data_IF_320745015092
#
_entry.id   IF_320745015092
#
_cell.length_a   1.000
_cell.length_b   1.000
_cell.length_c   1.000
_cell.angle_alpha   90.00
_cell.angle_beta   90.00
_cell.angle_gamma   90.00
#
_symmetry.space_group_name_H-M   'P 1'
#
loop_
_entity.id
_entity.type
_entity.pdbx_description
1 polymer ?
#
# COMPACT_ATOMS: atom_id res chain seq x y z
N UNK A 1 14.87 16.89 -4.42
CA UNK A 1 15.89 16.75 -3.76
C UNK A 1 15.95 16.57 -1.98
N UNK A 2 14.42 17.13 -1.44
CA UNK A 2 13.96 16.71 -0.41
C UNK A 2 13.37 15.06 0.06
N UNK A 3 12.61 14.46 -0.98
CA UNK A 3 12.22 12.84 -1.21
C UNK A 3 13.16 11.80 -1.09
N UNK A 4 14.12 12.40 -1.61
CA UNK A 4 15.65 11.55 -1.43
C UNK A 4 16.25 11.55 0.29
N UNK A 5 16.33 12.67 0.54
CA UNK A 5 16.88 12.72 2.07
C UNK A 5 16.01 11.61 2.68
N UNK A 6 14.73 12.02 2.62
CA UNK A 6 14.07 11.61 3.44
C UNK A 6 13.73 9.61 3.45
N UNK A 7 14.68 8.84 2.31
CA UNK A 7 14.22 7.67 2.18
C UNK A 7 15.32 7.07 2.53
N UNK A 8 16.78 8.42 2.56
CA UNK A 8 17.79 7.86 3.27
C UNK A 8 18.02 7.75 4.94
N UNK A 9 16.95 8.45 5.53
CA UNK A 9 17.10 8.11 6.56
C UNK A 9 15.91 7.40 7.38
N UNK A 10 15.12 7.03 6.54
CA UNK A 10 14.08 5.80 6.74
C UNK A 10 15.11 4.36 6.91
N UNK A 11 15.97 4.12 5.88
CA UNK A 11 16.51 2.82 5.38
C UNK A 11 17.37 2.56 6.30
N UNK A 12 17.76 3.65 7.14
CA UNK A 12 19.40 3.86 7.91
C UNK A 12 18.67 3.70 9.23
N UNK A 13 17.19 3.81 9.65
CA UNK A 13 16.62 3.43 10.57
C UNK A 13 15.87 2.16 10.45
N UNK A 14 15.60 1.62 9.43
CA UNK A 14 15.43 0.57 9.14
C UNK A 14 16.60 -0.45 9.41
N UNK A 15 17.85 -0.14 9.05
CA UNK A 15 18.95 -1.32 9.03
C UNK A 15 19.47 -1.44 10.35
N UNK A 16 19.16 0.34 11.65
CA UNK A 16 19.64 -0.15 12.82
C UNK A 16 18.34 -0.69 13.47
N UNK A 17 17.09 -0.78 13.14
CA UNK A 17 16.61 -1.38 14.00
C UNK A 17 16.78 -3.10 13.85
N UNK A 18 16.69 -3.63 12.68
CA UNK A 18 16.96 -4.62 12.32
C UNK A 18 18.54 -5.69 12.93
N UNK A 19 19.46 -4.44 12.52
CA UNK A 19 20.31 -5.10 13.82
C UNK A 19 20.11 -4.53 15.10
N UNK A 20 19.49 -4.03 15.81
CA UNK A 20 19.04 -4.64 17.26
C UNK A 20 18.02 -5.54 17.79
N UNK A 21 17.08 -5.96 16.74
CA UNK A 21 16.18 -6.57 16.86
C UNK A 21 15.62 -7.12 15.77
N UNK A 22 16.38 -8.53 15.14
CA UNK A 22 16.14 -9.00 14.00
C UNK A 22 14.52 -9.69 13.91
N UNK A 23 14.50 -10.47 15.19
CA UNK A 23 13.37 -11.19 15.97
C UNK A 23 12.35 -10.14 15.13
N UNK A 24 11.88 -9.42 14.93
CA UNK A 24 10.41 -8.17 14.88
C UNK A 24 11.00 -7.77 13.63
N UNK A 25 11.96 -8.15 12.93
CA UNK A 25 11.98 -7.49 11.22
C UNK A 25 10.36 -7.45 10.46
N UNK A 26 9.64 -7.58 10.55
CA UNK A 26 8.26 -7.92 9.97
C UNK A 26 7.60 -6.66 10.52
N UNK A 27 7.95 -6.27 11.41
CA UNK A 27 6.93 -4.93 11.89
C UNK A 27 8.19 -3.88 11.48
N UNK A 28 10.01 -4.09 11.67
CA UNK A 28 10.92 -3.28 10.97
C UNK A 28 9.93 -2.64 10.06
N UNK A 29 9.86 -3.49 9.23
CA UNK A 29 9.63 -3.41 7.14
C UNK A 29 8.27 -2.39 7.34
N UNK A 30 6.82 -2.92 8.08
CA UNK A 30 5.94 -2.39 7.90
C UNK A 30 6.10 -0.70 8.32
N UNK A 31 6.82 -0.34 9.71
CA UNK A 31 7.20 0.81 9.46
C UNK A 31 7.96 1.74 9.08
N UNK A 32 8.90 0.87 8.40
CA UNK A 32 9.70 1.55 7.29
C UNK A 32 8.64 1.61 6.02
N UNK A 33 7.92 1.33 5.35
CA UNK A 33 7.15 1.28 4.45
C UNK A 33 6.16 2.67 4.84
N UNK A 34 5.39 2.60 5.85
CA UNK A 34 4.60 3.20 6.67
C UNK A 34 5.14 4.40 6.31
N UNK A 35 6.15 4.70 7.24
CA UNK A 35 6.76 5.68 7.44
C UNK A 35 6.99 6.82 5.81
N UNK A 36 7.35 5.99 5.38
CA UNK A 36 7.74 6.71 3.74
C UNK A 36 6.70 7.32 2.87
N UNK A 37 5.64 6.37 2.96
CA UNK A 37 4.58 6.96 1.91
C UNK A 37 3.52 8.28 3.04
N UNK A 38 3.41 7.44 4.44
CA UNK A 38 3.05 8.55 5.39
C UNK A 38 3.39 9.89 4.85
N UNK A 39 4.54 9.98 4.87
CA UNK A 39 5.77 11.08 4.65
C UNK A 39 6.05 11.88 3.38
N UNK A 40 5.90 10.96 2.45
CA UNK A 40 5.47 11.45 1.09
C UNK A 40 3.90 11.88 0.69
N UNK A 41 3.04 11.16 1.43
CA UNK A 41 1.52 11.50 1.17
C UNK A 41 1.28 13.04 1.91
N UNK A 42 1.48 12.90 3.22
CA UNK A 42 1.05 13.70 4.50
C UNK A 42 2.18 14.86 5.14
N UNK A 43 2.91 14.40 4.62
CA UNK A 43 4.47 14.85 5.10
C UNK A 43 4.23 14.88 6.72
N UNK A 44 4.13 13.41 7.18
CA UNK A 44 3.73 13.29 8.99
C UNK A 44 5.10 12.36 8.63
N UNK A 45 5.86 12.54 9.53
CA UNK A 45 6.89 11.65 10.08
C UNK A 45 6.30 10.58 11.14
N UNK A 46 5.82 9.14 11.27
CA UNK A 46 5.66 8.51 12.26
C UNK A 46 6.57 8.12 13.30
N UNK A 47 6.21 8.22 14.96
CA UNK A 47 7.41 8.46 15.60
C UNK A 47 7.83 7.05 16.72
N UNK A 48 6.84 6.11 15.91
CA UNK A 48 6.78 4.20 16.76
C UNK A 48 6.26 3.81 16.09
N UNK A 49 6.68 2.14 15.64
CA UNK A 49 5.92 0.82 15.40
C UNK A 49 4.77 0.90 15.67
N UNK A 50 3.85 1.57 16.91
CA UNK A 50 2.41 1.68 17.21
C UNK A 50 1.74 3.18 17.14
N UNK A 51 2.84 3.92 16.21
CA UNK A 51 2.00 5.47 16.01
C UNK A 51 0.52 5.30 15.70
N UNK A 52 -0.54 6.33 15.68
CA UNK A 52 -1.83 5.73 15.22
C UNK A 52 -2.14 5.91 14.03
N UNK A 53 -1.40 6.45 13.18
CA UNK A 53 -1.21 6.70 11.68
C UNK A 53 -1.15 5.26 10.72
N UNK A 54 -0.04 4.64 11.34
CA UNK A 54 0.56 2.93 11.04
C UNK A 54 -0.93 2.33 11.33
N UNK A 55 -1.56 2.20 12.47
CA UNK A 55 -2.80 1.73 13.08
C UNK A 55 -3.93 1.65 11.70
N UNK A 56 -4.36 3.19 11.57
CA UNK A 56 -5.59 3.45 10.88
C UNK A 56 -5.61 3.05 9.28
N UNK A 57 -4.15 2.47 8.84
CA UNK A 57 -4.03 1.86 7.90
C UNK A 57 -4.44 0.33 7.77
N UNK A 58 -3.75 -0.13 8.72
CA UNK A 58 -4.08 -1.41 8.85
C UNK A 58 -5.31 -2.33 9.18
N UNK A 59 -6.05 -1.49 9.71
CA UNK A 59 -7.57 -1.53 10.26
C UNK A 59 -8.52 -1.60 8.99
N UNK A 60 -8.21 -0.77 7.84
CA UNK A 60 -8.43 -0.39 6.53
C UNK A 60 -8.56 -1.80 5.62
N UNK A 61 -7.10 -2.02 6.04
CA UNK A 61 -6.88 -2.89 5.00
C UNK A 61 -7.09 -4.79 5.30
N UNK A 62 -7.63 -4.68 6.87
CA UNK A 62 -8.48 -6.02 6.90
C UNK A 62 -9.77 -5.99 6.71
N UNK A 63 -10.37 -4.14 6.85
CA UNK A 63 -11.45 -4.23 6.47
C UNK A 63 -12.02 -4.59 4.63
N UNK A 64 -10.95 -3.91 4.22
CA UNK A 64 -10.85 -4.04 2.38
C UNK A 64 -10.95 -5.74 2.60
N UNK A 65 -9.88 -6.62 2.69
CA UNK A 65 -9.73 -7.62 2.22
C UNK A 65 -11.09 -8.36 2.93
N UNK A 66 -11.62 -8.45 3.71
CA UNK A 66 -12.96 -9.09 4.47
C UNK A 66 -13.69 -9.14 3.61
N UNK A 67 -14.05 -7.24 3.00
CA UNK A 67 -15.24 -7.19 2.38
C UNK A 67 -15.08 -7.63 0.71
N UNK A 68 -14.01 -7.67 0.21
CA UNK A 68 -13.70 -8.73 -1.02
C UNK A 68 -13.54 -9.68 -1.56
N UNK A 69 -13.31 -10.85 -0.35
CA UNK A 69 -13.73 -12.06 -0.16
C UNK A 69 -15.26 -12.59 -1.11
N UNK A 70 -15.13 -13.11 -2.71
CA UNK A 70 -16.60 -13.31 -2.83
C UNK A 70 -17.46 -14.22 -2.46
N UNK A 71 -18.66 -13.48 -1.81
CA UNK A 71 -19.56 -14.43 -1.37
C UNK A 71 -20.16 -14.32 -0.35
N UNK A 72 -18.98 -13.63 0.48
CA UNK A 72 -18.69 -13.40 2.17
C UNK A 72 -19.85 -13.21 2.40
N UNK A 73 -20.46 -12.02 1.67
CA UNK A 73 -22.08 -11.88 1.86
C UNK A 73 -22.94 -11.78 1.40
N UNK A 74 -23.94 -12.15 1.93
CA UNK A 74 -25.27 -12.40 1.21
C UNK A 74 -25.81 -11.46 0.45
N UNK A 75 -25.51 -10.19 0.72
CA UNK A 75 -25.42 -9.12 -0.18
C UNK A 75 -24.90 -9.06 -1.59
N UNK A 76 -23.96 -10.18 -1.46
CA UNK A 76 -23.11 -9.93 -2.87
C UNK A 76 -23.90 -10.76 -3.59
N UNK A 77 -24.67 -11.69 -3.26
CA UNK A 77 -25.66 -12.17 -4.68
C UNK A 77 -27.24 -11.87 -4.41
N UNK A 78 -27.55 -11.11 -3.31
CA UNK A 78 -28.72 -10.59 -3.24
C UNK A 78 -28.98 -9.21 -2.68
N UNK A 79 -28.37 -8.57 -3.82
CA UNK A 79 -28.44 -7.06 -3.12
C UNK A 79 -29.61 -6.62 -2.83
N UNK A 80 -30.90 -6.75 -2.87
CA UNK A 80 -31.90 -6.69 -1.80
C UNK A 80 -31.44 -6.64 -0.65
N UNK A 81 -30.75 -7.32 -0.21
CA UNK A 81 -30.11 -7.84 1.19
C UNK A 81 -30.11 -6.24 1.92
N UNK A 82 -29.81 -5.34 1.12
CA UNK A 82 -29.31 -4.37 1.78
C UNK A 82 -30.24 -3.09 2.10
N UNK A 83 -31.37 -3.71 1.98
CA UNK A 83 -32.94 -3.07 2.65
C UNK A 83 -33.52 -4.03 3.84
N UNK A 84 -33.02 -4.74 3.93
CA UNK A 84 -33.51 -5.63 5.22
C UNK A 84 -33.23 -5.14 6.70
N UNK A 85 -34.10 -4.70 7.47
CA UNK A 85 -33.78 -4.02 8.60
C UNK A 85 -32.65 -4.95 9.82
N UNK A 86 -31.19 -3.95 10.46
CA UNK A 86 -30.15 -4.65 10.66
C UNK A 86 -30.76 -5.59 12.03
N UNK A 87 -32.04 -5.79 12.45
CA UNK A 87 -32.54 -6.68 13.63
C UNK A 87 -32.91 -8.47 12.78
N UNK A 88 -32.85 -8.07 11.43
CA UNK A 88 -33.46 -9.28 10.47
C UNK A 88 -32.34 -10.42 10.78
N UNK A 89 -32.85 -11.55 10.55
CA UNK A 89 -31.66 -12.88 10.51
C UNK A 89 -30.62 -12.72 8.81
N UNK A 90 -29.61 -13.00 8.98
CA UNK A 90 -28.73 -13.26 8.09
C UNK A 90 -28.15 -11.04 8.14
N UNK A 91 -28.47 -10.21 8.61
CA UNK A 91 -28.15 -8.93 8.68
C UNK A 91 -27.12 -8.61 8.97
N UNK A 92 -26.16 -9.60 9.97
CA UNK A 92 -25.16 -8.94 11.03
C UNK A 92 -24.01 -8.23 9.50
N UNK A 93 -23.73 -8.69 8.48
CA UNK A 93 -23.06 -7.72 8.26
C UNK A 93 -23.31 -6.12 7.99
N UNK A 94 -24.79 -5.52 8.43
CA UNK A 94 -24.67 -4.50 8.63
C UNK A 94 -24.05 -3.08 9.71
N UNK A 95 -23.93 -4.18 10.97
CA UNK A 95 -23.06 -4.14 11.88
C UNK A 95 -21.59 -3.78 11.38
N UNK A 96 -21.51 -4.91 10.88
CA UNK A 96 -19.74 -4.56 10.39
C UNK A 96 -19.65 -3.77 9.26
N UNK A 97 -20.27 -3.74 8.62
CA UNK A 97 -20.44 -2.39 7.51
C UNK A 97 -20.21 -0.97 8.39
N UNK A 98 -20.84 -0.91 9.11
CA UNK A 98 -20.68 0.67 9.88
C UNK A 98 -19.37 0.67 10.88
N UNK A 99 -18.87 -0.65 11.17
CA UNK A 99 -17.35 -0.23 11.50
C UNK A 99 -16.40 -0.18 10.78
N UNK A 100 -17.03 -0.94 9.58
CA UNK A 100 -15.58 -0.74 8.29
C UNK A 100 -15.77 0.86 7.56
N UNK A 101 -17.12 1.25 7.42
CA UNK A 101 -17.17 2.62 7.38
C UNK A 101 -16.46 3.43 8.09
N UNK A 102 -16.79 3.48 9.59
CA UNK A 102 -15.76 4.08 10.17
C UNK A 102 -14.21 4.17 10.03
N UNK A 103 -13.72 2.84 10.30
CA UNK A 103 -12.11 2.63 9.15
C UNK A 103 -11.93 3.68 8.16
N UNK A 104 -12.81 3.69 7.04
CA UNK A 104 -12.56 3.78 6.12
C UNK A 104 -12.57 5.64 5.64
N UNK A 105 -13.55 6.06 6.99
CA UNK A 105 -13.51 7.55 7.48
C UNK A 105 -12.36 8.20 8.20
N UNK A 106 -11.70 7.26 8.45
CA UNK A 106 -10.74 7.70 9.60
C UNK A 106 -9.66 7.68 8.72
N UNK A 107 -8.68 6.23 8.08
CA UNK A 107 -8.34 6.85 6.69
C UNK A 107 -7.88 8.13 5.89
N UNK A 108 -9.05 8.51 5.74
CA UNK A 108 -9.36 9.66 5.01
C UNK A 108 -9.34 11.03 5.91
N UNK A 109 -9.69 11.18 7.04
CA UNK A 109 -9.91 12.14 7.91
C UNK A 109 -8.29 12.96 8.74
N UNK A 110 -8.37 11.31 9.17
CA UNK A 110 -7.22 11.67 10.46
C UNK A 110 -5.96 12.44 9.99
N UNK A 111 -5.25 11.77 8.95
CA UNK A 111 -3.78 12.07 8.41
C UNK A 111 -4.17 13.31 7.45
N UNK A 112 -5.80 13.60 7.02
CA UNK A 112 -5.84 14.80 6.35
C UNK A 112 -5.52 16.07 7.22
N UNK A 113 -6.39 15.78 8.11
CA UNK A 113 -6.75 16.52 9.21
C UNK A 113 -6.05 17.41 10.29
N UNK A 114 -4.74 16.45 10.28
CA UNK A 114 -3.41 16.63 10.62
C UNK A 114 -2.66 17.76 9.57
N UNK A 115 -2.54 17.44 8.48
CA UNK A 115 -1.69 18.30 7.52
C UNK A 115 -2.73 19.60 7.28
N UNK A 116 -3.86 19.95 7.37
CA UNK A 116 -4.62 20.99 7.21
C UNK A 116 -4.17 21.94 8.17
N UNK A 117 -3.97 21.48 9.80
CA UNK A 117 -3.70 22.27 10.92
C UNK A 117 -2.37 22.67 10.61
N UNK A 118 -1.42 21.82 10.40
CA UNK A 118 0.16 22.11 9.97
C UNK A 118 0.03 23.31 8.52
N UNK A 119 -0.93 23.41 7.97
CA UNK A 119 -0.63 23.92 6.91
C UNK A 119 -1.21 25.84 7.75
N UNK A 120 -2.48 25.84 8.49
CA UNK A 120 -2.95 27.04 9.11
C UNK A 120 -1.74 27.56 9.91
N UNK A 121 -1.05 26.90 10.36
CA UNK A 121 -0.05 27.28 11.41
C UNK A 121 1.47 27.64 10.76
N UNK A 122 1.38 27.49 9.64
CA UNK A 122 2.62 27.21 9.23
C UNK A 122 3.58 26.62 9.07
N UNK A 123 3.57 25.29 9.75
CA UNK A 123 4.62 24.55 10.02
C UNK A 123 4.73 22.74 9.13
N UNK A 124 3.63 23.07 7.94
CA UNK A 124 3.21 22.09 6.99
C UNK A 124 4.65 21.82 6.50
N UNK A 125 5.26 20.91 6.35
CA UNK A 125 6.08 20.08 5.55
C UNK A 125 5.82 20.18 4.24
N UNK A 126 6.35 19.55 2.96
CA UNK A 126 6.52 19.87 1.44
C UNK A 126 5.77 18.37 0.91
N UNK A 127 4.77 18.18 0.69
CA UNK A 127 3.93 16.70 0.57
C UNK A 127 2.52 16.62 -0.20
N UNK A 128 2.69 15.45 -0.84
CA UNK A 128 1.06 15.53 -1.60
C UNK A 128 0.08 16.45 -1.35
N UNK A 129 -0.26 16.15 -0.23
CA UNK A 129 -2.00 16.42 0.55
C UNK A 129 -1.89 18.37 -0.23
N UNK A 130 -0.41 18.93 0.85
CA UNK A 130 -0.02 20.57 0.54
C UNK A 130 -0.48 20.57 -0.82
N UNK A 131 0.78 20.06 -1.65
CA UNK A 131 1.02 20.45 -3.21
C UNK A 131 -0.59 20.41 -3.87
N UNK A 132 -1.18 19.59 -3.61
CA UNK A 132 -2.30 19.03 -4.58
C UNK A 132 -3.34 20.60 -3.83
N UNK A 133 -3.79 20.75 -2.54
CA UNK A 133 -4.13 21.90 -2.08
C UNK A 133 -4.23 23.29 -2.71
N UNK A 134 -2.56 23.34 -2.17
CA UNK A 134 -2.28 24.46 -3.06
C UNK A 134 -2.57 25.24 -4.58
N UNK A 135 -2.18 23.92 -5.69
CA UNK A 135 -2.92 23.71 -7.34
C UNK A 135 -4.15 24.18 -7.44
N UNK A 136 -4.85 23.63 -6.49
CA UNK A 136 -6.41 23.53 -6.80
C UNK A 136 -6.73 24.92 -6.32
N UNK A 137 -6.08 25.55 -5.40
CA UNK A 137 -6.46 27.03 -5.04
C UNK A 137 -5.51 27.86 -5.83
N UNK A 138 -4.71 27.73 -6.35
CA UNK A 138 -4.04 28.50 -7.64
C UNK A 138 -4.96 28.56 -8.74
N UNK A 139 -5.05 27.03 -9.47
CA UNK A 139 -5.96 26.92 -10.71
C UNK A 139 -7.32 27.55 -10.90
N UNK A 140 -7.83 27.40 -9.75
CA UNK A 140 -9.55 27.57 -9.70
C UNK A 140 -10.31 28.69 -8.86
N UNK A 141 -8.46 29.46 -7.86
CA UNK A 141 -8.80 30.56 -7.32
C UNK A 141 -9.79 30.17 -6.18
N UNK A 142 -10.65 28.82 -5.87
CA UNK A 142 -10.91 28.14 -4.89
C UNK A 142 -10.53 27.05 -4.63
N UNK A 143 -11.14 26.46 -3.47
CA UNK A 143 -10.85 25.20 -3.04
C UNK A 143 -12.57 24.17 -2.84
N UNK A 144 -13.09 23.96 -3.87
CA UNK A 144 -14.29 23.62 -3.88
C UNK A 144 -14.48 21.75 -3.37
N UNK A 145 -15.46 21.80 -2.55
CA UNK A 145 -15.46 20.81 -1.73
C UNK A 145 -15.55 19.33 -2.27
N UNK A 146 -15.97 19.06 -3.70
CA UNK A 146 -15.46 17.90 -4.39
C UNK A 146 -13.74 17.61 -5.00
N UNK A 147 -13.21 18.76 -5.01
CA UNK A 147 -11.75 18.71 -5.08
C UNK A 147 -11.18 17.91 -4.23
N UNK A 148 -11.33 18.85 -3.14
CA UNK A 148 -11.28 18.56 -1.99
C UNK A 148 -11.42 16.91 -1.18
N UNK A 149 -12.03 16.46 -1.44
CA UNK A 149 -12.75 15.07 -1.34
C UNK A 149 -12.28 14.49 -2.69
N UNK A 150 -11.48 14.27 -3.39
CA UNK A 150 -10.64 13.72 -4.52
C UNK A 150 -9.39 14.05 -3.92
N UNK A 151 -9.01 15.02 -3.53
CA UNK A 151 -7.71 14.75 -3.00
C UNK A 151 -7.26 13.91 -1.55
N UNK A 152 -8.78 13.60 -0.79
CA UNK A 152 -8.43 13.31 0.44
C UNK A 152 -8.49 11.41 -0.47
N UNK A 153 -9.44 11.31 -1.39
CA UNK A 153 -9.65 10.02 -1.92
C UNK A 153 -7.74 9.32 -2.53
N UNK A 154 -7.28 10.24 -3.09
CA UNK A 154 -6.05 9.90 -3.99
C UNK A 154 -5.05 10.04 -2.99
N UNK A 155 -5.37 10.65 -1.48
CA UNK A 155 -3.77 10.82 -0.71
C UNK A 155 -3.93 9.26 0.03
N UNK A 156 -5.48 8.65 0.20
CA UNK A 156 -5.66 7.63 1.00
C UNK A 156 -5.53 6.26 0.07
N UNK A 157 -5.82 6.49 -1.57
CA UNK A 157 -5.07 5.24 -2.16
C UNK A 157 -3.81 5.27 -2.18
N UNK A 158 -3.02 6.70 -2.51
CA UNK A 158 -1.35 6.55 -2.24
C UNK A 158 -0.87 5.76 -0.90
N UNK A 159 -1.89 6.61 0.04
CA UNK A 159 -1.57 5.62 1.46
C UNK A 159 -1.26 3.83 1.68
N UNK A 160 -2.60 3.26 1.18
CA UNK A 160 -3.15 2.55 1.19
C UNK A 160 -2.27 1.38 0.21
N UNK A 161 -2.09 2.06 -0.93
CA UNK A 161 -0.60 1.41 -1.96
C UNK A 161 0.35 1.48 -1.63
N UNK A 162 0.55 2.32 -1.23
CA UNK A 162 2.14 2.81 -0.84
C UNK A 162 2.25 1.37 0.25
N UNK A 163 1.75 1.76 1.41
CA UNK A 163 1.69 0.72 2.50
C UNK A 163 1.38 -0.81 2.33
N UNK A 164 0.69 -1.14 0.95
CA UNK A 164 0.13 -2.10 1.05
C UNK A 164 0.27 -3.02 -0.76
N UNK A 165 1.21 -2.49 -0.69
CA UNK A 165 1.63 -2.72 -2.46
C UNK A 165 2.50 -4.69 -1.86
N UNK A 166 1.72 -5.03 -1.12
CA UNK A 166 1.93 -6.03 -0.15
C UNK A 166 1.04 -7.02 0.48
N UNK A 167 -0.56 -6.46 -0.03
CA UNK A 167 -1.32 -7.13 -0.40
C UNK A 167 -1.29 -8.41 -1.26
N UNK A 168 -0.56 -9.54 -1.00
CA UNK A 168 -1.09 -10.79 -1.61
C UNK A 168 -2.25 -11.16 -0.31
N UNK A 169 -3.66 -10.55 -1.34
CA UNK A 169 -5.22 -11.02 -1.14
C UNK A 169 -5.38 -12.34 -1.34
N UNK A 170 -4.44 -13.48 -1.12
CA UNK A 170 -4.33 -14.75 -0.96
C UNK A 170 -4.61 -15.07 0.57
N UNK A 171 -5.96 -14.37 0.44
CA UNK A 171 -7.07 -14.61 1.72
C UNK A 171 -8.38 -15.95 0.95
N UNK A 172 -8.09 -16.30 -0.25
CA UNK A 172 -8.45 -17.89 -0.99
C UNK A 172 -7.26 -19.11 -0.31
N UNK A 173 -6.79 -19.07 0.53
CA UNK A 173 -5.64 -20.02 1.28
C UNK A 173 -6.32 -19.28 2.49
N UNK A 174 -7.85 -19.33 3.35
CA UNK A 174 -8.05 -19.22 4.50
C UNK A 174 -7.04 -20.62 5.54
N UNK A 175 -6.75 -21.41 4.60
CA UNK A 175 -6.41 -22.83 5.42
C UNK A 175 -4.99 -22.26 5.66
N UNK A 176 -4.08 -21.70 5.80
CA UNK A 176 -2.80 -21.22 6.56
C UNK A 176 -3.05 -20.34 7.26
N UNK A 177 -3.39 -20.46 9.20
CA UNK A 177 -3.97 -19.60 10.08
C UNK A 177 -2.39 -19.32 10.48
N UNK A 178 -1.01 -18.67 10.13
CA UNK A 178 -0.19 -18.20 10.06
C UNK A 178 0.09 -17.18 9.35
N UNK A 179 -0.38 -17.04 8.37
CA UNK A 179 -0.01 -15.86 7.33
C UNK A 179 -1.05 -14.70 6.95
N UNK A 180 -1.46 -14.52 7.90
CA UNK A 180 -2.64 -13.67 7.74
C UNK A 180 -1.91 -11.73 8.86
N UNK A 181 -1.03 -11.64 8.11
CA UNK A 181 -0.27 -10.19 8.07
C UNK A 181 -0.18 -9.82 7.43
N UNK A 182 -1.57 -8.80 6.27
CA UNK A 182 -1.25 -8.04 5.26
C UNK A 182 -0.37 -6.52 5.90
N UNK A 183 0.40 -6.18 5.09
CA UNK A 183 1.56 -5.91 6.54
C UNK A 183 2.87 -5.27 5.29
N UNK A 184 2.83 -4.00 4.46
CA UNK A 184 4.14 -2.56 4.08
C UNK A 184 5.30 -3.27 3.39
N UNK A 185 5.65 -5.05 3.13
CA UNK A 185 7.17 -5.12 3.40
C UNK A 185 6.90 -6.77 2.27
N UNK A 186 5.99 -6.55 1.20
CA UNK A 186 5.78 -7.78 0.52
C UNK A 186 7.21 -7.97 -0.17
N UNK A 187 7.59 -6.92 -0.93
CA UNK A 187 8.88 -6.98 -1.58
C UNK A 187 10.29 -6.96 -0.93
N UNK A 188 10.05 -6.97 -0.23
CA UNK A 188 11.26 -6.39 1.04
C UNK A 188 11.32 -8.27 1.52
N UNK A 189 10.51 -8.41 2.25
CA UNK A 189 10.28 -9.82 3.11
C UNK A 189 10.67 -10.86 1.66
N UNK A 190 10.02 -10.93 0.53
CA UNK A 190 10.64 -11.45 -0.42
C UNK A 190 11.94 -11.49 -1.06
N UNK A 191 12.86 -10.76 -0.72
CA UNK A 191 14.19 -10.47 -1.52
C UNK A 191 14.55 -11.05 0.24
N UNK A 192 14.53 -10.25 1.20
CA UNK A 192 14.83 -11.07 2.54
C UNK A 192 14.98 -12.92 2.59
N UNK A 193 14.03 -13.41 1.83
CA UNK A 193 13.84 -14.48 1.72
C UNK A 193 14.44 -15.48 0.53
N UNK A 194 14.53 -14.69 -0.53
CA UNK A 194 15.32 -15.40 -1.72
C UNK A 194 16.90 -15.31 -1.32
N UNK A 195 17.21 -14.12 -0.99
CA UNK A 195 18.57 -14.17 -0.42
C UNK A 195 19.34 -15.33 0.50
N UNK A 196 18.41 -15.42 1.73
CA UNK A 196 18.04 -16.64 2.71
C UNK A 196 18.39 -17.93 1.92
N UNK A 197 17.83 -18.29 0.75
CA UNK A 197 17.38 -19.12 0.12
C UNK A 197 18.65 -19.84 -0.97
N UNK A 198 19.11 -18.15 -1.53
CA UNK A 198 20.32 -18.44 -2.74
C UNK A 198 21.06 -17.19 -2.35
N UNK A 199 22.20 -17.92 -1.47
CA UNK A 199 23.02 -17.07 -0.85
C UNK A 199 24.11 -16.52 -1.83
N UNK A 200 24.41 -17.80 -3.43
CA UNK A 200 25.03 -16.96 -4.63
C UNK A 200 24.65 -15.83 -4.83
N UNK A 201 23.32 -16.33 -5.36
CA UNK A 201 22.39 -14.54 -5.39
C UNK A 201 23.00 -13.45 -5.00
N UNK A 202 23.06 -13.60 -3.42
CA UNK A 202 23.06 -12.44 -3.03
C UNK A 202 24.36 -11.80 -3.02
N UNK A 203 25.57 -12.60 -2.99
CA UNK A 203 27.13 -12.55 -3.06
C UNK A 203 27.15 -12.53 -4.52
N UNK A 204 26.79 -12.27 -5.52
CA UNK A 204 26.96 -11.75 -7.19
C UNK A 204 26.04 -10.08 -6.95
N UNK A 205 25.43 -10.37 -5.53
CA UNK A 205 24.14 -9.19 -5.80
C UNK A 205 25.15 -7.42 -5.21
N UNK A 206 25.61 -7.91 -3.91
CA UNK A 206 26.76 -6.97 -3.32
C UNK A 206 28.22 -7.57 -3.97
N UNK A 207 28.83 -8.12 -4.77
CA UNK A 207 29.85 -7.70 -5.68
C UNK A 207 29.77 -6.54 -6.62
N UNK A 208 28.49 -6.68 -7.01
CA UNK A 208 27.61 -5.05 -7.82
C UNK A 208 27.72 -4.11 -7.32
N UNK A 209 27.19 -4.11 -5.91
CA UNK A 209 26.95 -2.68 -5.00
C UNK A 209 28.36 -2.51 -4.88
N UNK A 210 29.40 -3.43 -4.49
CA UNK A 210 31.04 -3.31 -3.96
C UNK A 210 31.43 -2.27 -5.47
N UNK A 211 31.59 -3.06 -6.32
CA UNK A 211 32.25 -2.19 -7.81
C UNK A 211 31.89 -1.10 -7.99
N UNK A 212 30.84 -0.87 -8.11
CA UNK A 212 29.97 0.73 -8.43
C UNK A 212 30.23 1.38 -6.75
N UNK A 213 30.08 1.06 -5.94
CA UNK A 213 30.37 2.14 -4.65
C UNK A 213 31.45 2.16 -4.29
N UNK A 214 32.47 1.24 -4.92
CA UNK A 214 33.74 0.72 -3.70
C UNK A 214 33.91 1.12 -2.43
N UNK A 215 32.73 0.56 -1.84
CA UNK A 215 32.53 0.36 -0.34
C UNK A 215 32.52 1.71 0.72
N UNK A 216 32.76 2.59 0.15
CA UNK A 216 32.55 4.41 0.55
C UNK A 216 31.42 4.97 1.07
N UNK A 217 30.10 4.68 0.29
CA UNK A 217 28.98 4.97 0.33
C UNK A 217 27.67 4.75 0.14
N UNK A 218 26.48 4.98 1.13
CA UNK A 218 25.59 4.11 0.01
C UNK A 218 25.01 4.62 -0.75
N UNK A 219 24.03 3.30 -1.60
CA UNK A 219 23.62 3.62 -2.95
C UNK A 219 22.91 4.66 -2.84
N UNK A 220 22.89 5.32 -3.90
CA UNK A 220 21.77 6.44 -4.26
C UNK A 220 20.80 6.27 -5.72
N UNK A 221 20.24 6.86 -6.15
CA UNK A 221 19.42 6.77 -7.38
C UNK A 221 20.01 6.70 -8.60
N UNK A 222 21.10 7.45 -8.67
CA UNK A 222 21.49 7.93 -9.90
C UNK A 222 22.87 6.53 -10.20
N UNK A 223 22.97 6.04 -9.10
CA UNK A 223 23.25 4.51 -9.13
C UNK A 223 22.70 3.14 -10.17
N UNK A 224 21.05 3.47 -10.24
CA UNK A 224 20.40 2.74 -10.78
C UNK A 224 20.98 1.98 -12.12
N UNK A 225 21.25 2.98 -13.17
CA UNK A 225 21.91 2.71 -14.27
C UNK A 225 22.65 1.83 -14.44
N UNK A 226 23.83 2.01 -13.29
CA UNK A 226 25.34 1.22 -12.82
C UNK A 226 25.09 0.17 -12.12
N UNK A 227 23.53 -0.65 -11.68
CA UNK A 227 23.43 -1.24 -11.24
C UNK A 227 22.67 -2.86 -11.69
N UNK A 228 22.60 -3.15 -13.15
CA UNK A 228 22.06 -4.21 -13.92
C UNK A 228 21.44 -5.04 -13.40
N UNK A 229 22.16 -6.13 -12.34
CA UNK A 229 21.74 -7.23 -12.09
C UNK A 229 21.06 -7.05 -10.35
N UNK A 230 21.30 -5.74 -9.99
CA UNK A 230 20.35 -5.25 -8.76
C UNK A 230 18.74 -5.35 -10.07
N UNK A 231 18.98 -4.46 -10.84
CA UNK A 231 17.78 -4.17 -11.51
C UNK A 231 17.18 -5.13 -11.86
N UNK A 232 17.70 -6.33 -12.21
CA UNK A 232 17.07 -8.02 -12.60
C UNK A 232 16.82 -8.48 -11.41
N UNK A 233 17.38 -8.75 -10.15
CA UNK A 233 16.92 -9.50 -8.99
C UNK A 233 15.43 -8.75 -8.65
N UNK A 234 15.64 -7.44 -8.95
CA UNK A 234 14.15 -6.81 -8.43
C UNK A 234 13.28 -6.88 -9.22
N UNK A 235 13.45 -7.23 -10.33
CA UNK A 235 12.11 -7.62 -11.50
C UNK A 235 12.13 -9.17 -11.35
N UNK A 236 12.93 -9.71 -11.11
CA UNK A 236 13.05 -11.35 -11.05
C UNK A 236 12.42 -11.92 -9.58
N UNK A 237 12.18 -11.15 -8.86
CA UNK A 237 11.32 -10.99 -7.50
C UNK A 237 9.87 -10.83 -7.57
N UNK A 238 9.48 -9.92 -8.43
CA UNK A 238 8.29 -9.67 -8.71
C UNK A 238 7.60 -10.37 -9.69
N UNK A 239 8.60 -11.32 -10.37
CA UNK A 239 8.42 -11.94 -11.12
C UNK A 239 7.55 -13.47 -10.42
N UNK A 240 8.71 -13.86 -9.47
CA UNK A 240 8.77 -14.68 -8.74
C UNK A 240 7.72 -14.87 -7.48
N UNK A 241 7.62 -13.86 -7.08
CA UNK A 241 6.00 -13.60 -6.03
C UNK A 241 5.36 -12.39 -6.43
N UNK A 242 4.77 -12.48 -7.26
CA UNK A 242 4.09 -11.49 -7.60
C UNK A 242 2.95 -11.12 -7.05
N UNK A 243 2.98 -9.37 -6.54
CA UNK A 243 1.94 -9.22 -5.18
C UNK A 243 0.37 -9.55 -5.58
N UNK A 244 0.22 -9.39 -6.43
CA UNK A 244 -1.27 -9.72 -7.13
C UNK A 244 -1.03 -10.98 -7.69
N UNK A 245 -1.39 -12.33 -7.52
CA UNK A 245 -1.40 -13.27 -8.12
C UNK A 245 -3.16 -13.28 -9.39
N UNK A 246 -3.76 -13.09 -8.77
CA UNK A 246 -4.64 -12.70 -9.86
C UNK A 246 -4.92 -10.84 -9.25
N UNK A 247 -4.85 -10.23 -10.27
CA UNK A 247 -5.27 -9.09 -10.27
C UNK A 247 -6.93 -8.40 -9.91
N UNK A 248 -6.97 -7.24 -9.89
CA UNK A 248 -8.31 -6.88 -9.09
C UNK A 248 -9.20 -6.52 -10.39
N UNK A 249 -10.09 -7.12 -10.47
CA UNK A 249 -10.95 -7.81 -10.89
C UNK A 249 -11.46 -5.92 -11.94
N UNK A 250 -11.32 -6.24 -12.89
CA UNK A 250 -11.85 -5.70 -14.54
C UNK A 250 -13.05 -5.36 -14.58
N UNK A 251 -14.12 -4.13 -14.95
CA UNK A 251 -14.76 -4.82 -15.54
C UNK A 251 -15.06 -3.91 -16.83
N UNK A 252 -15.65 -4.61 -17.99
CA UNK A 252 -16.00 -4.20 -19.52
C UNK A 252 -16.77 -3.18 -19.58
N UNK A 253 -16.11 -2.05 -20.38
CA UNK A 253 -16.75 -0.60 -20.33
C UNK A 253 -18.14 -0.52 -21.37
N UNK A 254 -17.71 -1.81 -22.49
CA UNK A 254 -18.63 -2.20 -23.30
C UNK A 254 -18.42 -3.29 -23.71
N UNK A 255 -19.15 -4.11 -24.78
CA UNK A 255 -19.21 -5.55 -25.35
C UNK A 255 -18.02 -5.55 -26.14
N UNK A 256 -17.24 -6.77 -25.88
CA UNK A 256 -15.94 -6.92 -26.82
C UNK A 256 -16.00 -8.67 -27.39
N UNK A 257 -14.82 -8.59 -28.15
CA UNK A 257 -14.72 -10.30 -28.36
C UNK A 257 -13.11 -10.24 -28.25
N UNK A 258 -12.80 -11.13 -27.43
CA UNK A 258 -11.54 -11.49 -27.10
C UNK A 258 -11.58 -12.81 -27.78
N UNK A 259 -10.14 -13.33 -28.25
CA UNK A 259 -10.12 -14.63 -29.01
C UNK A 259 -11.02 -15.15 -29.17
N UNK A 260 -12.14 -14.72 -29.59
CA UNK A 260 -13.11 -15.27 -30.37
C UNK A 260 -14.69 -15.45 -29.94
N UNK A 261 -14.33 -15.30 -28.21
CA UNK A 261 -15.52 -14.98 -27.44
C UNK A 261 -15.80 -14.12 -26.83
N UNK A 262 -17.06 -13.88 -27.41
CA UNK A 262 -17.99 -12.36 -27.04
C UNK A 262 -18.09 -12.21 -25.60
N UNK A 263 -17.82 -11.17 -24.94
CA UNK A 263 -17.90 -10.45 -24.03
C UNK A 263 -18.81 -9.69 -23.57
N UNK A 264 -19.98 -9.32 -23.08
CA UNK A 264 -21.02 -8.27 -22.94
C UNK A 264 -20.35 -7.20 -21.76
N UNK A 265 -20.62 -6.29 -21.84
CA UNK A 265 -20.48 -4.56 -21.36
C UNK A 265 -21.42 -5.52 -19.53
N UNK A 266 -20.28 -5.10 -18.67
CA UNK A 266 -20.60 -5.41 -16.87
C UNK A 266 -19.93 -6.60 -16.72
N UNK A 267 -19.01 -7.16 -17.61
CA UNK A 267 -18.60 -8.68 -17.24
C UNK A 267 -17.34 -8.49 -16.55
N UNK A 268 -17.45 -9.02 -15.28
CA UNK A 268 -15.79 -9.07 -14.12
C UNK A 268 -14.51 -10.27 -14.77
N UNK A 269 -14.01 -9.43 -15.51
CA UNK A 269 -12.22 -9.70 -15.80
C UNK A 269 -11.67 -10.17 -14.53
N UNK A 270 -11.09 -11.33 -14.56
CA UNK A 270 -9.76 -11.75 -13.55
C UNK A 270 -8.31 -11.63 -14.63
N UNK A 271 -7.73 -10.97 -14.24
CA UNK A 271 -5.98 -11.12 -14.82
C UNK A 271 -5.57 -12.16 -13.81
N UNK A 272 -4.98 -13.38 -14.49
CA UNK A 272 -4.22 -14.33 -14.21
C UNK A 272 -2.68 -13.76 -13.97
N UNK A 273 -1.94 -13.24 -13.62
CA UNK A 273 -0.46 -13.07 -13.43
C UNK A 273 0.52 -13.71 -13.31
N UNK A 274 0.32 -15.01 -12.36
CA UNK A 274 1.00 -16.15 -12.26
C UNK A 274 0.86 -16.98 -13.46
#
# INVERSE_FOLDING_TARGET
>A
MYQFFLNKVNCSTLLYNIFCDPKEYSTHFKHFAGSVVMQITYGICPKSKEDPYLEVAERLVFALIEASVPGAFLVDVLPFHKYVPAWAPGTRFQRKAQVLRQYANDVLEVPYRTIKDAMVTGTAEQCYVRSSLENAILDKGNLNPQDEETIKQTAAILYLGGTDSVCSPNGILRSIPYMVNPSGSWCIKNILLAMALNPDVQRMAQRELDAVLGGSRLPEFDDRSQLPYIAALCKEIIRWHPVSPVAFPHSTAKDDVVEGYFIPKGTLVFGNAW
#
